data_IF_463003169502
#
_entry.id   IF_463003169502
#
_cell.length_a   1.000
_cell.length_b   1.000
_cell.length_c   1.000
_cell.angle_alpha   90.00
_cell.angle_beta   90.00
_cell.angle_gamma   90.00
#
_symmetry.space_group_name_H-M   'P 1'
#
loop_
_entity.id
_entity.type
_entity.pdbx_description
1 polymer ?
#
# COMPACT_ATOMS: atom_id res chain seq x y z
N UNK A 1 -28.29 -15.40 10.43
CA UNK A 1 -26.99 -14.92 10.29
C UNK A 1 -25.95 -16.08 9.83
N UNK A 2 -25.11 -15.71 9.12
CA UNK A 2 -24.46 -16.76 8.42
C UNK A 2 -22.58 -16.40 9.10
N UNK A 3 -22.48 -17.18 10.17
CA UNK A 3 -20.96 -17.85 10.32
C UNK A 3 -20.45 -17.75 9.52
N UNK A 4 -18.94 -16.59 9.77
CA UNK A 4 -17.87 -17.21 8.68
C UNK A 4 -17.70 -18.18 9.41
N UNK A 5 -17.11 -19.40 8.90
CA UNK A 5 -16.66 -20.80 9.09
C UNK A 5 -14.64 -20.15 9.62
N UNK A 6 -14.54 -19.98 10.72
CA UNK A 6 -13.31 -19.82 10.95
C UNK A 6 -12.61 -21.37 11.00
N UNK A 7 -12.55 -22.06 10.10
CA UNK A 7 -11.92 -23.40 10.06
C UNK A 7 -10.33 -23.26 9.74
N UNK A 8 -9.97 -22.22 8.70
CA UNK A 8 -8.67 -22.54 8.44
C UNK A 8 -7.47 -21.42 8.40
N UNK A 9 -7.81 -20.70 10.02
CA UNK A 9 -6.80 -19.45 10.44
C UNK A 9 -5.18 -20.36 10.25
N UNK A 10 -4.18 -19.96 10.28
CA UNK A 10 -3.20 -20.48 10.63
C UNK A 10 -2.50 -20.75 12.04
N UNK A 11 -3.48 -19.87 12.68
CA UNK A 11 -3.37 -19.60 14.41
C UNK A 11 -4.13 -21.21 15.25
N UNK A 12 -4.29 -21.78 14.24
CA UNK A 12 -5.64 -23.44 15.00
C UNK A 12 -4.39 -24.44 14.39
N UNK A 13 -3.43 -24.35 13.73
CA UNK A 13 -2.67 -25.46 13.29
C UNK A 13 -1.56 -25.73 14.20
N UNK A 14 -1.16 -26.65 14.74
CA UNK A 14 0.16 -26.54 15.85
C UNK A 14 0.84 -26.22 14.95
N UNK A 15 1.70 -25.90 15.77
CA UNK A 15 3.27 -25.48 15.43
C UNK A 15 4.41 -26.11 14.71
N UNK A 16 3.95 -27.31 15.40
CA UNK A 16 4.78 -28.41 14.01
C UNK A 16 4.94 -28.53 13.18
N UNK A 17 3.30 -27.82 12.53
CA UNK A 17 2.67 -28.62 10.92
C UNK A 17 3.20 -26.93 10.18
N UNK A 18 3.61 -26.34 10.71
CA UNK A 18 3.90 -24.67 10.14
C UNK A 18 5.28 -24.86 10.04
N UNK A 19 6.03 -25.74 11.24
CA UNK A 19 6.85 -25.98 10.90
C UNK A 19 7.84 -26.72 9.51
N UNK A 20 6.86 -28.16 9.95
CA UNK A 20 7.08 -28.63 8.60
C UNK A 20 7.15 -28.38 7.22
N UNK A 21 6.23 -27.49 6.68
CA UNK A 21 6.06 -26.93 6.04
C UNK A 21 7.18 -26.19 5.47
N UNK A 22 7.42 -25.31 6.38
CA UNK A 22 8.45 -24.22 6.50
C UNK A 22 9.90 -25.03 5.86
N UNK A 23 9.82 -26.37 6.16
CA UNK A 23 10.96 -27.35 6.31
C UNK A 23 11.22 -27.49 5.06
N UNK A 24 10.48 -27.83 4.28
CA UNK A 24 9.81 -28.24 3.32
C UNK A 24 9.90 -27.54 1.89
N UNK A 25 9.98 -25.78 2.23
CA UNK A 25 10.27 -25.11 1.81
C UNK A 25 12.02 -24.87 1.38
N UNK A 26 12.43 -26.28 0.26
CA UNK A 26 13.70 -26.01 0.61
C UNK A 26 14.28 -24.38 -0.32
N UNK A 27 15.33 -23.72 0.09
CA UNK A 27 16.04 -22.49 -0.73
C UNK A 27 16.15 -22.98 -1.82
N UNK A 28 16.12 -21.99 -2.80
CA UNK A 28 16.73 -21.94 -4.27
C UNK A 28 18.19 -22.02 -3.79
N UNK A 29 18.77 -23.48 -4.41
CA UNK A 29 20.06 -23.50 -4.72
C UNK A 29 21.30 -22.03 -5.03
N UNK A 30 22.11 -21.91 -4.36
CA UNK A 30 23.32 -20.58 -5.37
C UNK A 30 23.60 -21.50 -6.87
N UNK A 31 23.14 -20.60 -8.15
CA UNK A 31 23.34 -20.65 -8.93
C UNK A 31 22.63 -21.76 -10.17
N UNK A 32 21.39 -21.84 -9.29
CA UNK A 32 20.41 -22.75 -9.68
C UNK A 32 19.58 -21.86 -11.69
N UNK A 33 20.14 -22.37 -12.85
CA UNK A 33 19.85 -21.76 -14.06
C UNK A 33 18.41 -21.89 -14.44
N UNK A 34 17.81 -22.98 -13.81
CA UNK A 34 15.86 -22.48 -13.73
C UNK A 34 15.28 -21.61 -13.37
N UNK A 35 15.93 -21.23 -11.83
CA UNK A 35 15.77 -20.29 -11.26
C UNK A 35 16.07 -19.21 -11.79
N UNK A 36 16.91 -18.68 -12.13
CA UNK A 36 17.69 -17.40 -12.90
C UNK A 36 16.72 -17.14 -13.99
N UNK A 37 16.63 -18.05 -15.00
CA UNK A 37 15.77 -18.25 -15.92
C UNK A 37 13.79 -17.72 -15.67
N UNK A 38 13.94 -18.18 -14.96
CA UNK A 38 12.22 -17.77 -14.17
C UNK A 38 12.49 -16.48 -12.94
N UNK A 39 13.07 -16.33 -13.04
CA UNK A 39 13.52 -14.64 -12.53
C UNK A 39 13.63 -13.61 -13.69
N UNK A 40 14.53 -14.05 -14.92
CA UNK A 40 14.72 -13.03 -15.84
C UNK A 40 13.45 -12.83 -16.41
N UNK A 41 12.19 -14.15 -16.95
CA UNK A 41 10.87 -14.06 -17.05
C UNK A 41 9.96 -12.95 -16.82
N UNK A 42 10.27 -13.54 -15.07
CA UNK A 42 9.49 -12.60 -14.29
C UNK A 42 9.70 -10.89 -14.13
N UNK A 43 10.98 -10.61 -14.26
CA UNK A 43 11.32 -9.21 -14.51
C UNK A 43 11.46 -8.75 -16.02
N UNK A 44 11.35 -9.57 -16.75
CA UNK A 44 10.98 -8.89 -18.33
C UNK A 44 9.34 -8.81 -18.39
N UNK A 45 8.95 -9.73 -17.75
CA UNK A 45 6.99 -9.44 -17.54
C UNK A 45 6.84 -7.93 -16.59
N UNK A 46 7.52 -7.82 -15.71
CA UNK A 46 7.71 -6.76 -14.93
C UNK A 46 7.77 -5.13 -15.92
N UNK A 47 9.12 -5.20 -16.54
CA UNK A 47 9.07 -4.13 -17.11
C UNK A 47 8.10 -3.89 -18.35
N UNK A 48 7.72 -5.20 -19.41
CA UNK A 48 6.89 -4.91 -20.27
C UNK A 48 5.20 -4.56 -20.06
N UNK A 49 5.24 -4.49 -18.64
CA UNK A 49 3.85 -4.40 -18.33
C UNK A 49 3.41 -2.96 -18.10
N UNK A 50 2.64 -2.69 -19.37
CA UNK A 50 1.80 -1.40 -19.29
C UNK A 50 1.31 -1.00 -18.18
N UNK A 51 2.04 0.13 -17.51
CA UNK A 51 1.11 0.73 -16.05
C UNK A 51 -0.07 1.33 -16.17
N UNK A 52 -1.46 0.49 -15.71
CA UNK A 52 -2.50 1.48 -16.00
C UNK A 52 -2.29 2.41 -15.63
N UNK A 53 -3.12 3.47 -16.67
CA UNK A 53 -2.90 5.07 -16.26
C UNK A 53 -3.88 5.39 -14.70
N UNK A 54 -3.19 5.48 -13.99
CA UNK A 54 -3.90 5.92 -12.67
C UNK A 54 -4.40 7.22 -12.31
N UNK A 55 -4.50 8.32 -13.49
CA UNK A 55 -3.95 9.35 -13.22
C UNK A 55 -5.85 9.90 -13.09
N UNK A 56 -5.92 9.41 -14.07
CA UNK A 56 -8.01 9.57 -13.83
C UNK A 56 -8.53 9.39 -12.75
N UNK A 57 -7.62 7.73 -11.82
CA UNK A 57 -8.29 7.37 -10.72
C UNK A 57 -7.83 8.08 -9.40
N UNK A 58 -6.66 8.82 -9.58
CA UNK A 58 -6.21 9.77 -8.26
C UNK A 58 -7.13 11.29 -8.49
N UNK A 59 -7.11 11.51 -9.97
CA UNK A 59 -8.08 12.83 -10.00
C UNK A 59 -9.74 12.87 -9.36
N UNK A 60 -10.30 11.29 -9.54
CA UNK A 60 -11.66 11.36 -8.76
C UNK A 60 -11.54 10.97 -7.56
N UNK A 61 -10.35 10.27 -7.10
CA UNK A 61 -10.34 10.08 -5.14
C UNK A 61 -9.85 11.66 -5.06
N UNK A 62 -9.10 12.30 -5.45
CA UNK A 62 -9.26 13.91 -5.03
C UNK A 62 -10.42 14.80 -5.02
N UNK A 63 -11.10 14.48 -5.67
CA UNK A 63 -12.50 15.42 -6.27
C UNK A 63 -13.44 14.49 -5.16
N UNK A 64 -13.45 13.31 -5.27
CA UNK A 64 -14.28 12.77 -4.09
C UNK A 64 -14.29 13.07 -2.41
N UNK A 65 -12.71 12.74 -2.35
CA UNK A 65 -12.67 13.28 -0.62
C UNK A 65 -13.61 14.84 0.08
N UNK A 66 -13.89 14.39 0.74
CA UNK A 66 -15.01 15.53 1.88
C UNK A 66 -13.78 16.88 1.84
N UNK A 67 -14.27 18.28 1.37
CA UNK A 67 -13.99 19.25 1.92
C UNK A 67 -12.84 19.55 3.06
N UNK A 68 -13.55 19.14 4.36
CA UNK A 68 -12.59 19.14 5.28
C UNK A 68 -11.59 18.29 5.61
N UNK A 69 -11.45 17.25 4.57
CA UNK A 69 -10.43 16.00 4.26
C UNK A 69 -9.25 16.70 3.94
N UNK A 70 -9.94 17.36 2.54
CA UNK A 70 -9.07 18.25 1.55
C UNK A 70 -7.81 19.35 1.94
N UNK A 71 -8.97 19.91 3.10
CA UNK A 71 -8.38 20.89 3.77
C UNK A 71 -7.35 20.56 4.93
N UNK A 72 -7.79 19.70 5.62
CA UNK A 72 -6.54 18.96 6.59
C UNK A 72 -5.70 18.76 5.90
N UNK A 73 -5.59 17.85 5.00
CA UNK A 73 -4.60 17.11 4.06
C UNK A 73 -3.52 17.95 4.07
N UNK A 74 -3.68 19.71 3.39
CA UNK A 74 -2.98 20.65 2.85
C UNK A 74 -2.56 20.92 4.43
N UNK A 75 -2.99 21.20 5.31
CA UNK A 75 -2.51 22.17 6.45
C UNK A 75 -1.76 20.92 7.07
N UNK A 76 -1.71 19.74 7.17
CA UNK A 76 -0.67 18.72 7.59
C UNK A 76 0.45 18.87 6.88
N UNK A 77 0.42 19.16 5.53
CA UNK A 77 1.29 19.21 4.18
C UNK A 77 2.71 20.86 4.13
N UNK A 78 1.59 21.32 5.40
CA UNK A 78 2.31 23.13 5.57
C UNK A 78 2.01 24.00 4.13
N UNK A 79 0.62 23.14 3.41
CA UNK A 79 -0.16 24.25 1.88
C UNK A 79 -0.90 25.13 2.55
N UNK A 80 -1.60 25.72 1.68
CA UNK A 80 -2.62 26.73 2.12
C UNK A 80 -3.52 25.78 2.25
N UNK A 81 -4.68 26.05 2.90
CA UNK A 81 -6.12 25.17 2.95
C UNK A 81 -6.90 25.82 2.30
N UNK A 82 -6.91 27.01 1.49
CA UNK A 82 -7.77 27.28 0.01
C UNK A 82 -7.29 27.11 -0.98
N UNK A 83 -6.58 26.19 -1.29
CA UNK A 83 -5.95 25.41 -2.33
C UNK A 83 -6.76 24.16 -2.33
N UNK A 84 -7.94 23.65 -1.80
CA UNK A 84 -8.51 22.66 -1.46
C UNK A 84 -9.56 22.56 -2.73
N UNK A 85 -9.70 23.29 -3.36
CA UNK A 85 -10.31 23.08 -4.54
C UNK A 85 -9.73 22.93 -5.88
N UNK A 86 -8.21 23.38 -6.06
CA UNK A 86 -7.47 23.14 -6.77
C UNK A 86 -7.64 21.54 -7.05
N UNK A 87 -7.04 21.56 -8.66
CA UNK A 87 -6.89 19.91 -9.33
C UNK A 87 -5.99 19.09 -8.75
N UNK A 88 -5.70 17.83 -8.52
CA UNK A 88 -4.60 17.33 -8.07
C UNK A 88 -3.55 17.69 -9.17
N UNK A 89 -3.48 17.92 -9.94
CA UNK A 89 -2.49 18.13 -11.16
C UNK A 89 -1.93 19.16 -10.60
N UNK A 90 -2.59 20.00 -10.69
CA UNK A 90 -2.14 21.33 -10.07
C UNK A 90 -0.82 21.56 -9.20
N UNK A 91 -0.60 20.35 -8.61
CA UNK A 91 0.33 20.19 -7.88
C UNK A 91 1.49 19.88 -8.29
N UNK A 92 3.16 20.19 -7.87
CA UNK A 92 3.85 19.64 -8.43
C UNK A 92 3.74 18.03 -8.20
N UNK A 93 4.90 17.49 -8.13
CA UNK A 93 4.89 15.75 -8.03
C UNK A 93 5.53 15.81 -6.55
N UNK A 94 6.76 16.64 -6.24
CA UNK A 94 7.29 17.11 -4.60
C UNK A 94 6.17 17.43 -3.71
N UNK A 95 4.98 18.22 -3.98
CA UNK A 95 3.88 18.63 -3.56
C UNK A 95 2.66 17.65 -3.03
N UNK A 96 3.23 16.57 -4.13
CA UNK A 96 1.84 15.50 -3.79
C UNK A 96 2.36 14.87 -3.24
N UNK A 97 3.56 14.44 -2.66
CA UNK A 97 4.60 13.43 -2.33
C UNK A 97 4.78 13.76 -0.89
N UNK A 98 4.92 15.81 -0.88
CA UNK A 98 4.80 15.65 0.86
C UNK A 98 3.84 15.71 0.93
N UNK A 99 2.13 15.86 0.88
CA UNK A 99 0.85 15.54 1.04
C UNK A 99 0.78 13.86 1.82
N UNK A 100 1.49 13.00 0.87
CA UNK A 100 1.30 11.69 1.29
C UNK A 100 2.32 11.56 2.28
N UNK A 101 3.09 11.96 2.67
CA UNK A 101 4.05 11.90 3.82
C UNK A 101 3.65 12.10 5.00
N UNK A 102 2.58 13.57 4.46
CA UNK A 102 1.91 14.03 5.51
C UNK A 102 0.88 13.36 6.14
N UNK A 103 0.17 12.54 5.67
CA UNK A 103 -0.71 11.70 5.50
C UNK A 103 -0.68 10.94 6.42
N UNK A 104 0.76 9.71 6.04
CA UNK A 104 0.91 8.84 6.45
C UNK A 104 1.62 8.86 8.08
N UNK A 105 2.36 10.07 7.96
CA UNK A 105 2.42 10.77 9.47
C UNK A 105 1.09 10.59 10.19
N UNK A 106 0.13 11.34 9.71
CA UNK A 106 -1.51 11.93 10.58
C UNK A 106 -1.45 10.16 10.86
N UNK A 107 -2.10 9.39 10.45
CA UNK A 107 -2.40 8.03 10.60
C UNK A 107 -1.75 7.19 11.05
N UNK A 108 -0.44 7.65 11.39
CA UNK A 108 0.01 6.62 12.42
C UNK A 108 0.25 7.61 13.68
N UNK A 109 -0.22 8.59 13.57
CA UNK A 109 -0.24 9.13 14.91
C UNK A 109 -1.44 8.67 15.76
N UNK A 110 -2.14 8.76 14.99
CA UNK A 110 -3.66 8.67 15.31
C UNK A 110 -3.83 7.15 15.63
N UNK A 111 -3.20 6.67 15.10
CA UNK A 111 -3.44 4.66 15.24
C UNK A 111 -2.30 4.71 16.52
N UNK A 112 -1.76 5.55 17.03
CA UNK A 112 -0.79 5.70 18.60
C UNK A 112 -2.42 6.31 19.32
N UNK A 113 -2.51 7.11 18.98
CA UNK A 113 -3.13 7.38 20.41
C UNK A 113 -4.55 6.64 20.25
N UNK A 114 -5.19 6.33 19.59
CA UNK A 114 -6.03 5.24 19.72
C UNK A 114 -5.89 3.70 20.40
N UNK A 115 -5.00 3.30 20.25
CA UNK A 115 -3.92 2.21 20.99
C UNK A 115 -3.60 2.56 22.73
N UNK A 116 -3.44 3.94 22.79
CA UNK A 116 -3.16 4.38 24.01
C UNK A 116 -4.02 5.19 24.93
N UNK A 117 -5.51 5.12 24.66
CA UNK A 117 -6.59 5.24 24.85
C UNK A 117 -7.44 3.80 25.51
#
# INVERSE_FOLDING_TARGET
>A
MRGARIKDHASFRPASDLLRERAAWVPTPPGNEAAKAELEKSISLLRNRRRPNLQTGIAYSWAAMPKPVRRHILALAGFSADRWECPIHSFTEAERLAMRHAVLRAITTYERALNAV
#
